data_IF_348947141466
#
_entry.id   IF_348947141466
#
_cell.length_a   1.000
_cell.length_b   1.000
_cell.length_c   1.000
_cell.angle_alpha   90.00
_cell.angle_beta   90.00
_cell.angle_gamma   90.00
#
_symmetry.space_group_name_H-M   'P 1'
#
loop_
_entity.id
_entity.type
_entity.pdbx_description
1 polymer ?
#
# COMPACT_ATOMS: atom_id res chain seq x y z
N UNK A 1 -4.35 -6.07 -11.68
CA UNK A 1 -2.36 -6.02 -11.34
C UNK A 1 -2.29 -5.84 -10.07
N UNK A 2 -1.68 -6.72 -9.29
CA UNK A 2 -0.96 -6.45 -8.42
C UNK A 2 1.12 -6.91 -8.35
N UNK A 3 1.88 -6.11 -8.17
CA UNK A 3 3.38 -5.99 -8.02
C UNK A 3 3.48 -6.96 -6.53
N UNK A 4 3.81 -8.03 -6.35
CA UNK A 4 4.59 -8.80 -5.50
C UNK A 4 6.42 -8.01 -4.66
N UNK A 5 5.87 -8.07 -4.06
CA UNK A 5 6.91 -7.17 -2.46
C UNK A 5 7.92 -8.56 -2.01
N UNK A 6 8.76 -9.08 -2.53
CA UNK A 6 9.55 -10.18 -2.16
C UNK A 6 10.70 -9.55 -1.20
N UNK A 7 11.30 -8.35 -1.40
CA UNK A 7 12.63 -7.88 -1.00
C UNK A 7 12.28 -6.28 -0.63
N UNK A 8 13.27 -5.73 0.51
CA UNK A 8 13.46 -4.68 0.52
C UNK A 8 13.68 -4.23 -0.96
N UNK A 9 14.38 -4.53 -1.64
CA UNK A 9 14.61 -3.18 -3.01
C UNK A 9 13.43 -3.50 -3.51
N UNK A 10 12.68 -4.50 -4.15
CA UNK A 10 10.71 -4.32 -4.19
C UNK A 10 10.32 -3.27 -3.67
N UNK A 11 9.83 -3.19 -2.18
CA UNK A 11 10.02 -2.02 -1.80
C UNK A 11 10.50 -0.85 -1.75
N UNK A 12 11.72 -0.15 -1.97
CA UNK A 12 11.94 0.46 -2.39
C UNK A 12 11.97 0.96 -3.77
N UNK A 13 11.74 0.33 -4.47
CA UNK A 13 11.46 0.80 -6.35
C UNK A 13 9.74 1.01 -5.74
N UNK A 14 9.08 0.13 -5.31
CA UNK A 14 7.57 0.52 -5.26
C UNK A 14 7.54 2.20 -4.92
N UNK A 15 7.84 2.35 -3.48
CA UNK A 15 7.98 3.66 -2.95
C UNK A 15 8.19 4.97 -3.60
N UNK A 16 9.74 4.41 -4.65
CA UNK A 16 10.27 5.37 -5.26
C UNK A 16 9.24 6.12 -6.85
N UNK A 17 8.34 4.82 -7.43
CA UNK A 17 7.67 4.64 -8.26
C UNK A 17 6.35 6.32 -8.16
N UNK A 18 6.34 5.65 -6.73
CA UNK A 18 5.00 6.75 -6.48
C UNK A 18 3.85 5.90 -6.16
N UNK A 19 2.71 7.18 -5.62
CA UNK A 19 1.56 6.56 -5.17
C UNK A 19 0.69 6.33 -6.44
N UNK A 20 1.25 6.29 -7.48
CA UNK A 20 0.12 6.06 -8.86
C UNK A 20 1.03 5.06 -9.83
N UNK A 21 0.18 4.18 -10.32
CA UNK A 21 0.21 3.24 -11.33
C UNK A 21 0.54 3.98 -12.92
N UNK A 22 1.58 3.66 -13.61
CA UNK A 22 1.65 4.13 -14.87
C UNK A 22 1.59 2.60 -15.90
N UNK A 23 1.23 3.71 -17.00
CA UNK A 23 0.01 4.40 -17.36
C UNK A 23 -1.08 4.96 -16.33
N UNK A 24 -2.09 5.66 -16.71
CA UNK A 24 -3.21 5.84 -16.39
C UNK A 24 -3.55 6.81 -15.15
N UNK A 25 -2.22 6.89 -14.27
CA UNK A 25 -2.28 7.68 -12.90
C UNK A 25 -3.08 6.98 -12.12
N UNK A 26 -3.56 5.49 -11.86
CA UNK A 26 -4.53 5.35 -10.40
C UNK A 26 -3.71 5.12 -9.14
N UNK A 27 -4.45 5.28 -8.30
CA UNK A 27 -3.99 5.24 -7.11
C UNK A 27 -3.37 3.72 -6.43
N UNK A 28 -2.86 3.83 -5.78
CA UNK A 28 -2.23 2.52 -5.54
C UNK A 28 -1.64 2.48 -3.86
N UNK A 29 -2.08 0.96 -3.49
CA UNK A 29 -1.89 0.86 -1.99
C UNK A 29 -0.60 -0.27 -1.69
N UNK A 30 -0.34 -0.40 -0.47
CA UNK A 30 0.02 -1.64 0.08
C UNK A 30 -0.75 -2.48 0.68
N UNK A 31 -0.19 -3.86 0.19
CA UNK A 31 -0.87 -4.69 1.01
C UNK A 31 0.04 -5.47 2.24
N UNK A 32 -0.01 -5.69 3.23
CA UNK A 32 0.73 -6.29 4.03
C UNK A 32 0.39 -8.09 3.91
N UNK A 33 1.01 -8.96 4.83
CA UNK A 33 0.87 -10.69 5.01
C UNK A 33 -0.31 -10.61 5.26
N UNK A 34 -0.94 -10.10 6.28
CA UNK A 34 -1.92 -10.37 7.10
C UNK A 34 -3.31 -9.76 6.34
N UNK A 35 -3.49 -9.37 4.95
CA UNK A 35 -4.17 -8.67 4.52
C UNK A 35 -4.26 -7.24 4.21
N UNK A 36 -3.96 -6.75 5.64
CA UNK A 36 -4.25 -5.05 6.13
C UNK A 36 -3.58 -4.30 4.68
N UNK A 37 -4.42 -3.11 4.17
CA UNK A 37 -4.45 -1.90 3.39
C UNK A 37 -3.33 -1.08 4.25
N UNK A 38 -2.15 -0.30 3.55
CA UNK A 38 -1.54 0.80 4.06
C UNK A 38 -1.47 1.68 2.99
N UNK A 39 -1.46 2.80 2.96
CA UNK A 39 -1.24 4.07 2.39
C UNK A 39 0.21 4.60 2.43
N UNK A 40 0.65 4.97 1.12
CA UNK A 40 1.84 5.38 0.72
C UNK A 40 2.26 6.36 1.79
N UNK A 41 1.24 7.32 2.73
CA UNK A 41 1.52 8.02 4.00
C UNK A 41 2.03 6.91 5.00
N UNK A 42 0.95 6.22 5.65
CA UNK A 42 1.41 5.25 6.38
C UNK A 42 2.93 4.28 6.35
N UNK A 43 2.92 4.14 4.47
CA UNK A 43 4.38 3.18 4.30
C UNK A 43 5.85 4.19 4.69
N UNK A 44 5.39 5.53 4.11
CA UNK A 44 6.23 6.40 4.55
C UNK A 44 6.74 7.18 6.06
N UNK A 45 6.04 7.06 6.66
CA UNK A 45 6.18 7.20 8.41
C UNK A 45 6.58 6.19 9.14
N UNK A 46 6.22 4.64 8.64
CA UNK A 46 5.92 3.72 9.51
C UNK A 46 7.33 2.58 8.53
N UNK A 47 8.41 2.97 7.55
CA UNK A 47 8.81 2.63 6.76
C UNK A 47 10.25 1.53 7.14
N UNK A 48 11.09 2.46 8.51
CA UNK A 48 11.69 1.43 9.61
C UNK A 48 10.78 -0.26 9.95
N UNK A 49 9.86 0.02 10.20
CA UNK A 49 8.79 -1.48 10.97
C UNK A 49 8.73 -2.33 9.28
N UNK A 50 8.46 -1.41 8.30
CA UNK A 50 8.72 -2.26 7.18
C UNK A 50 9.64 -3.24 6.60
N UNK A 51 10.68 -2.34 6.51
CA UNK A 51 12.29 -2.57 6.15
C UNK A 51 12.32 -4.11 7.02
N UNK A 52 12.54 -3.70 8.22
CA UNK A 52 12.91 -4.88 9.08
C UNK A 52 11.55 -6.38 9.19
N UNK A 53 10.60 -5.56 9.18
CA UNK A 53 9.42 -7.01 8.70
C UNK A 53 9.65 -7.65 7.46
N UNK A 54 9.94 -7.01 6.79
CA UNK A 54 10.75 -7.33 5.31
C UNK A 54 11.49 -8.03 5.44
N UNK A 55 12.61 -7.59 6.14
CA UNK A 55 13.77 -8.55 6.05
C UNK A 55 14.21 -9.97 7.13
N UNK A 56 13.28 -9.59 8.23
CA UNK A 56 13.26 -10.68 9.23
C UNK A 56 12.02 -11.73 8.90
N UNK A 57 11.20 -11.22 7.59
CA UNK A 57 9.95 -11.96 7.65
C UNK A 57 8.60 -12.46 8.95
N UNK A 58 9.06 -11.43 9.50
CA UNK A 58 7.79 -11.17 10.63
C UNK A 58 6.49 -11.38 10.16
N UNK A 59 5.53 -11.46 10.95
CA UNK A 59 4.25 -11.40 10.89
C UNK A 59 3.74 -10.58 11.70
N UNK A 60 4.22 -8.99 12.34
CA UNK A 60 3.56 -8.05 13.19
C UNK A 60 2.95 -7.14 12.37
N UNK A 61 2.17 -7.53 11.29
CA UNK A 61 1.31 -6.02 10.54
C UNK A 61 2.17 -5.80 10.23
N UNK A 62 3.48 -5.81 9.44
CA UNK A 62 3.86 -4.64 8.88
C UNK A 62 4.89 -4.96 7.54
N UNK A 63 4.69 -6.81 7.76
CA UNK A 63 5.64 -6.79 6.09
C UNK A 63 4.50 -6.85 4.81
N UNK A 64 4.84 -5.96 4.08
CA UNK A 64 4.17 -5.20 2.93
C UNK A 64 5.29 -6.76 2.01
N UNK A 65 3.67 -7.15 1.53
CA UNK A 65 3.82 -8.77 0.22
C UNK A 65 3.70 -8.14 -1.32
N UNK A 66 2.59 -6.86 -1.50
CA UNK A 66 2.35 -6.47 -2.76
C UNK A 66 2.04 -5.48 -2.45
N UNK A 67 1.96 -4.49 -3.76
CA UNK A 67 1.35 -3.32 -4.02
C UNK A 67 0.25 -3.59 -5.29
N UNK A 68 -0.86 -2.98 -4.34
CA UNK A 68 -2.30 -3.06 -5.51
C UNK A 68 -2.51 -1.99 -6.08
N UNK A 69 -3.37 -1.94 -6.82
CA UNK A 69 -4.39 -0.75 -7.30
C UNK A 69 -5.82 -0.87 -6.67
N UNK A 70 -6.06 0.32 -6.09
CA UNK A 70 -7.45 0.67 -5.47
C UNK A 70 -8.65 0.95 -6.89
N UNK A 71 -9.11 0.15 -7.50
CA UNK A 71 -10.12 0.67 -9.12
C UNK A 71 -10.74 0.98 -8.43
N UNK A 72 -12.31 0.39 -7.36
CA UNK A 72 -13.61 0.77 -7.27
C UNK A 72 -13.96 0.60 -6.00
N UNK A 73 -12.82 0.41 -4.82
CA UNK A 73 -13.19 0.90 -3.72
C UNK A 73 -13.02 1.73 -3.05
N UNK A 74 -14.70 2.55 -2.78
CA UNK A 74 -14.56 3.48 -2.00
C UNK A 74 -14.66 3.68 -0.12
N UNK A 75 -14.49 2.25 -0.28
CA UNK A 75 -14.58 2.00 1.27
C UNK A 75 -13.19 1.09 1.96
N UNK A 76 -11.92 1.84 0.82
CA UNK A 76 -10.37 1.40 1.26
C UNK A 76 -10.19 2.23 2.13
N UNK A 77 -9.81 1.83 3.47
CA UNK A 77 -9.16 2.76 4.55
C UNK A 77 -7.93 1.72 4.52
N UNK A 78 -7.10 2.96 4.66
CA UNK A 78 -5.91 2.59 5.60
C UNK A 78 -5.75 2.55 7.35
N UNK A 79 -5.34 0.86 7.20
CA UNK A 79 -5.63 0.12 8.38
C UNK A 79 -4.93 0.65 9.94
N UNK A 80 -3.75 1.49 9.92
CA UNK A 80 -2.68 2.09 10.60
C UNK A 80 -3.29 3.81 10.91
N UNK A 81 -3.87 4.38 9.52
CA UNK A 81 -4.10 5.79 10.10
C UNK A 81 -5.73 5.80 9.85
N UNK A 82 -6.57 4.97 9.82
CA UNK A 82 -7.99 5.36 9.37
C UNK A 82 -8.04 6.29 8.72
N UNK A 83 -7.00 6.64 7.60
CA UNK A 83 -7.68 7.50 6.12
C UNK A 83 -8.32 6.85 5.30
N UNK A 84 -8.99 7.38 4.22
CA UNK A 84 -9.37 6.56 3.26
C UNK A 84 -8.32 6.48 1.90
N UNK A 85 -8.20 5.28 0.96
CA UNK A 85 -7.23 5.28 0.11
C UNK A 85 -7.92 5.50 -0.70
N UNK A 86 -7.59 6.61 -1.37
CA UNK A 86 -8.16 6.98 -3.35
C UNK A 86 -8.59 5.61 -4.11
N UNK A 87 -9.53 6.06 -4.98
CA UNK A 87 -10.13 4.95 -5.65
C UNK A 87 -9.96 5.38 -6.96
N UNK A 88 -9.54 4.76 -8.01
CA UNK A 88 -9.74 5.11 -9.72
C UNK A 88 -10.83 5.41 -10.10
N UNK A 89 -12.13 4.94 -10.08
CA UNK A 89 -13.30 5.02 -10.06
C UNK A 89 -14.84 4.96 -9.58
N UNK A 90 -14.36 5.15 -8.26
CA UNK A 90 -15.61 5.47 -6.91
C UNK A 90 -14.93 6.88 -6.38
N UNK A 91 -16.01 7.57 -6.43
CA UNK A 91 -16.21 8.79 -6.03
C UNK A 91 -15.94 8.73 -3.95
N UNK A 92 -15.57 9.89 -3.66
CA UNK A 92 -16.02 10.22 -2.11
C UNK A 92 -17.43 9.74 -2.49
N UNK A 93 -18.19 9.02 -1.67
CA UNK A 93 -19.58 9.02 -1.71
C UNK A 93 -19.52 9.96 0.11
N UNK A 94 -19.58 11.38 -0.91
CA UNK A 94 -19.88 12.40 0.49
C UNK A 94 -21.22 12.88 0.17
N UNK A 95 -21.55 11.54 1.28
CA UNK A 95 -23.16 11.97 1.86
C UNK A 95 -23.24 13.20 3.17
#
# INVERSE_FOLDING_TARGET
MSMQINSIADFRAAVRNGPYAWPGGYPLYFVTSDGAALSFEAAKQERRNILESIRDKSNDGWRVVAVAINYEDSSLFCDHTGKRIASAYAEDDAQ
#
